data_IF_961711882630
#
_entry.id   IF_961711882630
#
_cell.length_a   1.000
_cell.length_b   1.000
_cell.length_c   1.000
_cell.angle_alpha   90.00
_cell.angle_beta   90.00
_cell.angle_gamma   90.00
#
_symmetry.space_group_name_H-M   'P 1'
#
loop_
_entity.id
_entity.type
_entity.pdbx_description
1 polymer ?
#
# COMPACT_ATOMS: atom_id res chain seq x y z
N UNK A 1 0.14 -1.98 -16.49
CA UNK A 1 2.23 -2.09 -17.02
C UNK A 1 3.08 -1.28 -17.71
N UNK A 2 1.93 -0.49 -18.83
CA UNK A 2 3.15 0.74 -19.20
C UNK A 2 2.84 1.84 -18.22
N UNK A 3 1.98 1.74 -17.31
CA UNK A 3 2.15 3.11 -16.43
C UNK A 3 3.33 3.35 -15.47
N UNK A 4 3.03 2.05 -14.92
CA UNK A 4 4.79 1.69 -13.71
C UNK A 4 6.19 1.75 -14.29
N UNK A 5 6.57 0.96 -15.26
CA UNK A 5 7.13 1.10 -16.20
C UNK A 5 8.38 2.93 -16.66
N UNK A 6 6.92 3.83 -16.95
CA UNK A 6 7.05 4.79 -16.93
C UNK A 6 7.67 5.57 -15.43
N UNK A 7 7.07 4.94 -14.79
CA UNK A 7 7.01 5.43 -13.04
C UNK A 7 8.72 5.17 -13.08
N UNK A 8 8.76 4.05 -12.89
CA UNK A 8 10.26 3.85 -13.05
C UNK A 8 11.08 4.67 -13.72
N UNK A 9 11.02 4.51 -14.90
CA UNK A 9 11.88 5.08 -16.14
C UNK A 9 12.15 6.85 -15.37
N UNK A 10 10.88 7.63 -14.78
CA UNK A 10 10.63 8.90 -14.73
C UNK A 10 11.47 9.17 -13.29
N UNK A 11 11.59 8.68 -12.30
CA UNK A 11 12.03 8.41 -11.23
C UNK A 11 13.50 8.19 -11.63
N UNK A 12 14.54 7.19 -11.94
CA UNK A 12 15.99 7.38 -12.17
C UNK A 12 16.01 8.69 -13.05
N UNK A 13 15.25 9.13 -14.39
CA UNK A 13 16.01 10.02 -15.28
C UNK A 13 15.77 11.51 -14.02
N UNK A 14 14.60 11.74 -13.30
CA UNK A 14 14.43 12.79 -12.06
C UNK A 14 15.94 12.77 -11.87
N UNK A 15 16.72 11.84 -10.80
CA UNK A 15 17.51 11.96 -10.07
C UNK A 15 18.60 12.77 -11.20
N UNK A 16 18.73 12.29 -12.70
CA UNK A 16 19.58 12.63 -13.43
C UNK A 16 19.42 14.20 -13.56
N UNK A 17 18.20 15.10 -14.12
CA UNK A 17 17.88 15.99 -14.47
C UNK A 17 18.32 17.11 -13.20
N UNK A 18 17.21 16.44 -11.99
CA UNK A 18 17.92 17.58 -10.76
C UNK A 18 19.74 17.84 -10.64
N UNK A 19 20.57 16.21 -11.12
CA UNK A 19 22.04 16.63 -10.62
C UNK A 19 22.05 17.55 -11.86
N UNK A 20 21.92 17.69 -13.23
CA UNK A 20 22.53 18.22 -14.34
C UNK A 20 22.04 19.89 -13.98
N UNK A 21 20.11 19.80 -13.27
CA UNK A 21 20.49 21.28 -13.12
C UNK A 21 20.59 22.31 -12.46
N UNK A 22 21.07 21.69 -11.45
CA UNK A 22 21.68 22.02 -10.08
C UNK A 22 23.21 22.34 -10.25
N UNK A 23 23.78 21.18 -11.34
CA UNK A 23 25.18 21.66 -11.98
C UNK A 23 25.23 23.24 -12.86
N UNK A 24 24.35 23.31 -13.75
CA UNK A 24 23.75 24.61 -14.35
C UNK A 24 23.48 25.46 -13.19
N UNK A 25 22.66 25.90 -12.43
CA UNK A 25 22.65 26.70 -11.48
C UNK A 25 23.60 26.75 -10.40
N UNK A 26 24.43 26.01 -10.61
CA UNK A 26 26.00 26.31 -9.62
C UNK A 26 27.06 27.45 -10.61
N UNK A 27 26.67 26.77 -12.10
CA UNK A 27 27.45 27.96 -13.38
C UNK A 27 27.27 28.81 -13.01
N UNK A 28 25.71 29.27 -12.91
CA UNK A 28 25.07 30.65 -13.09
C UNK A 28 25.38 31.65 -11.89
N UNK A 29 24.68 30.95 -10.37
CA UNK A 29 24.97 31.59 -9.24
C UNK A 29 26.57 31.49 -8.77
N UNK A 30 26.68 30.50 -9.15
CA UNK A 30 27.82 29.88 -7.86
C UNK A 30 27.34 29.90 -6.32
N UNK A 31 27.93 30.14 -5.39
CA UNK A 31 27.54 29.61 -3.98
C UNK A 31 26.03 30.04 -3.72
N UNK A 32 25.25 30.62 -4.39
CA UNK A 32 23.74 31.02 -4.34
C UNK A 32 23.05 29.95 -4.33
N UNK A 33 23.41 28.70 -5.54
CA UNK A 33 22.81 28.04 -5.49
C UNK A 33 22.54 26.42 -4.20
N UNK A 34 22.92 27.28 -3.35
CA UNK A 34 22.73 26.72 -1.92
C UNK A 34 20.94 26.79 -1.47
N UNK A 35 20.54 28.23 -1.48
CA UNK A 35 19.02 28.44 -1.40
C UNK A 35 17.78 27.66 -1.59
N UNK A 36 18.00 27.22 -3.24
CA UNK A 36 17.00 26.26 -3.82
C UNK A 36 17.22 24.92 -3.12
N UNK A 37 18.73 25.03 -3.21
CA UNK A 37 18.74 23.42 -2.84
C UNK A 37 18.41 22.91 -1.48
N UNK A 38 18.56 24.03 -0.39
CA UNK A 38 18.32 24.40 0.82
C UNK A 38 16.31 24.12 1.07
N UNK A 39 15.66 24.62 0.58
CA UNK A 39 14.16 24.32 -0.01
C UNK A 39 13.67 23.42 -0.42
N UNK A 40 14.16 23.06 -1.45
CA UNK A 40 13.68 21.27 -1.87
C UNK A 40 14.41 20.16 -0.71
N UNK A 41 15.35 20.71 0.00
CA UNK A 41 15.80 19.59 1.02
C UNK A 41 14.50 19.69 1.89
N UNK A 42 13.82 20.33 2.05
CA UNK A 42 13.35 20.50 3.43
C UNK A 42 11.86 20.74 2.84
N UNK A 43 12.01 21.05 1.49
CA UNK A 43 10.40 20.09 0.98
C UNK A 43 10.41 18.43 0.86
N UNK A 44 11.28 17.81 0.54
CA UNK A 44 11.44 16.14 0.17
C UNK A 44 11.21 15.40 2.15
N UNK A 45 12.15 16.34 2.85
CA UNK A 45 11.56 16.06 4.53
C UNK A 45 10.22 16.22 4.91
N UNK A 46 9.89 17.54 4.73
CA UNK A 46 8.39 17.84 5.02
C UNK A 46 7.55 17.11 4.43
N UNK A 47 7.42 16.64 3.01
CA UNK A 47 6.51 15.32 2.50
C UNK A 47 6.87 14.18 3.17
N UNK A 48 8.39 13.56 3.17
CA UNK A 48 8.28 12.61 4.24
C UNK A 48 7.38 12.15 5.15
N UNK A 49 7.86 13.46 6.17
CA UNK A 49 7.14 13.05 7.85
C UNK A 49 5.51 13.64 6.88
N UNK A 50 4.92 14.20 6.30
CA UNK A 50 3.76 14.26 6.27
C UNK A 50 3.11 13.36 5.71
N UNK A 51 4.13 12.49 4.87
CA UNK A 51 3.24 10.97 4.10
C UNK A 51 2.80 10.20 4.95
N UNK A 52 4.02 9.73 6.33
CA UNK A 52 3.60 9.36 7.01
C UNK A 52 3.02 9.27 8.55
N UNK A 53 2.45 10.10 8.18
CA UNK A 53 1.05 10.94 8.91
C UNK A 53 -0.29 10.78 7.87
N UNK A 54 -0.50 11.36 7.18
CA UNK A 54 -1.53 11.09 6.35
C UNK A 54 -1.53 9.30 5.96
N UNK A 55 -0.56 8.54 6.10
CA UNK A 55 -0.78 7.20 6.00
C UNK A 55 -1.98 6.81 6.93
N UNK A 56 -1.89 7.20 8.48
CA UNK A 56 -2.29 6.75 9.62
C UNK A 56 -4.08 7.08 9.11
N UNK A 57 -4.25 8.35 8.64
CA UNK A 57 -5.83 8.75 8.46
C UNK A 57 -6.30 8.35 7.58
N UNK A 58 -5.32 7.56 6.82
CA UNK A 58 -5.81 6.96 5.29
C UNK A 58 -6.01 5.22 5.22
N UNK A 59 -5.62 5.12 6.61
CA UNK A 59 -5.39 3.49 7.30
C UNK A 59 -7.32 4.16 8.18
N UNK A 60 -7.16 4.86 8.86
CA UNK A 60 -8.68 4.81 9.85
C UNK A 60 -9.87 4.88 8.62
N UNK A 61 -9.67 5.53 7.73
CA UNK A 61 -10.40 5.80 6.53
C UNK A 61 -10.78 4.43 5.58
N UNK A 62 -9.92 4.11 5.28
CA UNK A 62 -9.83 2.42 4.91
C UNK A 62 -11.03 1.61 6.01
N UNK A 63 -10.51 1.46 7.40
CA UNK A 63 -11.04 0.26 8.49
C UNK A 63 -12.81 1.03 8.14
N UNK A 64 -12.61 1.87 7.98
CA UNK A 64 -14.68 2.79 8.08
C UNK A 64 -14.99 1.92 7.17
N UNK A 65 -14.68 2.17 5.57
CA UNK A 65 -14.64 1.95 4.26
C UNK A 65 -14.95 0.08 4.83
N UNK A 66 -14.34 -0.77 4.82
CA UNK A 66 -13.95 -1.81 5.23
C UNK A 66 -15.55 -2.32 6.43
N UNK A 67 -15.70 -1.80 7.25
CA UNK A 67 -16.38 -1.83 8.01
C UNK A 67 -18.00 -1.37 7.61
N UNK A 68 -18.47 -0.63 6.98
CA UNK A 68 -19.77 -0.36 5.96
C UNK A 68 -19.48 -1.85 5.03
N UNK A 69 -19.05 -1.92 4.54
CA UNK A 69 -18.94 -2.73 2.99
C UNK A 69 -18.58 -4.21 3.48
N UNK A 70 -18.58 -5.19 4.78
CA UNK A 70 -18.69 -6.00 5.60
C UNK A 70 -20.25 -6.00 6.23
N UNK A 71 -20.75 -4.71 6.87
CA UNK A 71 -21.80 -4.58 7.25
C UNK A 71 -22.82 -4.50 6.32
N UNK A 72 -22.48 -4.23 5.11
CA UNK A 72 -23.80 -3.77 3.93
C UNK A 72 -23.88 -5.51 3.19
N UNK A 73 -22.28 -6.10 3.25
CA UNK A 73 -22.84 -7.76 2.59
C UNK A 73 -23.11 -8.47 3.85
N UNK A 74 -22.88 -8.66 4.70
CA UNK A 74 -24.08 -9.38 5.66
C UNK A 74 -25.03 -8.92 5.74
N UNK A 75 -25.62 -7.47 5.86
CA UNK A 75 -27.13 -7.33 5.41
C UNK A 75 -27.88 -7.90 4.55
N UNK A 76 -27.02 -8.00 3.45
CA UNK A 76 -27.46 -8.26 2.17
C UNK A 76 -28.07 -9.73 2.16
N UNK A 77 -27.13 -10.53 3.10
CA UNK A 77 -27.09 -11.99 2.97
C UNK A 77 -28.12 -12.48 3.78
N UNK A 78 -28.77 -11.46 4.70
CA UNK A 78 -29.96 -11.88 5.70
C UNK A 78 -31.13 -10.93 5.31
N UNK A 79 -31.05 -10.16 4.07
CA UNK A 79 -32.29 -9.30 4.09
C UNK A 79 -33.72 -9.98 4.42
N UNK A 80 -34.10 -11.29 3.44
CA UNK A 80 -35.47 -11.59 4.06
C UNK A 80 -35.76 -11.50 5.60
N UNK A 81 -34.49 -12.08 6.39
CA UNK A 81 -34.38 -11.98 8.01
C UNK A 81 -35.34 -10.77 8.43
N UNK A 82 -34.57 -9.81 7.48
CA UNK A 82 -34.86 -8.26 8.26
C UNK A 82 -35.83 -7.54 7.78
N UNK A 83 -36.56 -8.25 7.12
CA UNK A 83 -38.10 -7.54 6.48
C UNK A 83 -39.06 -8.48 7.21
N UNK A 84 -38.89 -9.70 7.22
CA UNK A 84 -39.67 -10.44 8.08
C UNK A 84 -39.99 -9.69 9.95
N UNK A 85 -38.83 -9.50 10.08
CA UNK A 85 -39.09 -9.04 11.85
C UNK A 85 -38.90 -7.52 11.62
N UNK A 86 -39.76 -7.07 10.47
CA UNK A 86 -39.87 -5.38 10.49
C UNK A 86 -38.89 -4.70 10.98
N UNK A 87 -37.28 -4.87 10.63
CA UNK A 87 -36.82 -4.01 11.33
C UNK A 87 -35.70 -2.95 10.29
N UNK A 88 -36.38 -3.09 9.14
CA UNK A 88 -36.09 -2.04 8.24
C UNK A 88 -35.21 -0.87 8.28
N UNK A 89 -36.29 -0.36 9.33
CA UNK A 89 -35.88 1.55 9.57
C UNK A 89 -34.75 1.14 10.57
N UNK A 90 -34.52 0.53 11.75
CA UNK A 90 -33.15 0.05 12.52
C UNK A 90 -32.35 -0.17 11.46
N UNK A 91 -31.98 -0.60 10.65
CA UNK A 91 -31.13 -0.97 9.49
C UNK A 91 -30.25 -0.22 8.96
N UNK A 92 -31.71 0.59 8.29
CA UNK A 92 -31.29 2.12 7.62
C UNK A 92 -30.35 3.05 8.60
N UNK A 93 -31.17 3.14 9.68
CA UNK A 93 -30.41 3.87 10.56
C UNK A 93 -28.93 4.06 10.63
N UNK A 94 -28.51 2.56 11.35
CA UNK A 94 -27.41 2.29 11.27
C UNK A 94 -27.03 2.25 10.32
N UNK A 95 -27.44 2.09 8.77
CA UNK A 95 -26.30 2.02 7.84
C UNK A 95 -25.85 3.07 7.79
N UNK A 96 -26.67 4.45 7.51
CA UNK A 96 -26.77 6.01 7.94
C UNK A 96 -25.65 6.21 8.65
N UNK A 97 -25.28 5.92 9.87
CA UNK A 97 -24.47 6.36 10.86
C UNK A 97 -23.16 5.79 11.03
N UNK A 98 -23.07 4.67 9.96
CA UNK A 98 -21.59 3.81 9.64
C UNK A 98 -21.33 4.34 8.15
N UNK A 99 -22.42 5.73 7.40
CA UNK A 99 -22.04 5.77 6.23
C UNK A 99 -21.34 7.93 7.01
N UNK A 100 -21.93 7.66 7.98
CA UNK A 100 -21.22 9.43 8.27
C UNK A 100 -19.83 9.61 8.87
N UNK A 101 -20.02 7.92 9.41
CA UNK A 101 -18.67 8.15 10.46
C UNK A 101 -17.53 7.72 9.35
N UNK A 102 -17.68 7.24 7.75
CA UNK A 102 -16.82 6.78 7.03
C UNK A 102 -16.63 8.77 6.47
N UNK A 103 -17.66 8.97 6.30
CA UNK A 103 -17.53 10.70 5.44
C UNK A 103 -16.26 11.39 6.31
N UNK A 104 -17.01 11.25 7.91
CA UNK A 104 -16.11 12.02 8.84
C UNK A 104 -14.33 11.65 9.04
N UNK A 105 -14.15 10.35 8.93
CA UNK A 105 -12.59 9.41 8.16
C UNK A 105 -12.27 10.51 6.78
N UNK A 106 -12.89 9.85 5.96
CA UNK A 106 -13.19 11.05 4.78
C UNK A 106 -12.44 11.65 4.71
N UNK A 107 -13.31 13.22 5.49
CA UNK A 107 -13.16 14.21 5.63
C UNK A 107 -11.54 14.55 5.99
N UNK A 108 -11.29 14.04 7.06
CA UNK A 108 -10.15 14.37 7.99
C UNK A 108 -8.58 13.88 6.78
N UNK A 109 -8.61 12.71 6.07
CA UNK A 109 -7.79 12.61 5.19
C UNK A 109 -7.88 13.50 4.29
N UNK A 110 -8.93 13.65 3.72
CA UNK A 110 -9.34 15.03 2.49
C UNK A 110 -8.31 16.04 2.83
N UNK A 111 -8.53 16.78 4.01
CA UNK A 111 -7.82 17.67 4.41
C UNK A 111 -6.51 18.29 4.97
N UNK A 112 -6.24 16.65 4.97
CA UNK A 112 -4.46 16.45 5.45
C UNK A 112 -3.84 16.38 4.06
N UNK A 113 -4.23 15.73 3.09
CA UNK A 113 -4.06 15.52 1.48
C UNK A 113 -3.91 16.84 0.96
N UNK A 114 -5.13 17.99 1.49
CA UNK A 114 -5.19 19.17 0.52
C UNK A 114 -3.83 20.42 1.21
N UNK A 115 -3.35 19.91 2.57
CA UNK A 115 -2.09 20.26 3.12
C UNK A 115 -1.14 20.05 2.06
N UNK A 116 -1.19 18.74 1.97
CA UNK A 116 0.51 18.13 1.63
C UNK A 116 0.76 18.93 0.09
N UNK A 117 -0.81 18.64 -0.51
CA UNK A 117 -0.34 18.87 -2.26
C UNK A 117 -0.43 20.98 -2.05
N UNK A 118 -0.36 21.55 -1.03
CA UNK A 118 -0.58 23.05 -1.42
C UNK A 118 0.91 23.24 -0.67
N UNK A 119 1.35 22.15 0.23
CA UNK A 119 2.98 22.73 0.45
C UNK A 119 3.62 22.10 -0.41
N UNK A 120 3.64 21.04 -1.51
CA UNK A 120 4.06 20.86 -2.61
C UNK A 120 4.10 22.12 -3.30
N UNK A 121 3.01 22.37 -3.94
CA UNK A 121 3.02 23.49 -4.94
C UNK A 121 3.22 24.86 -4.61
N UNK A 122 3.65 24.94 -3.05
CA UNK A 122 4.06 26.33 -2.32
C UNK A 122 5.63 26.83 -2.84
N UNK A 123 6.30 25.70 -3.00
CA UNK A 123 7.61 24.91 -3.38
C UNK A 123 8.31 25.65 -4.56
N UNK A 124 7.13 25.95 -5.51
CA UNK A 124 7.51 26.31 -6.45
C UNK A 124 7.45 28.01 -6.45
N UNK A 125 7.19 28.76 -5.61
CA UNK A 125 7.71 30.43 -5.11
C UNK A 125 8.29 30.38 -4.39
N UNK A 126 8.42 29.16 -3.63
CA UNK A 126 9.56 29.82 -2.23
C UNK A 126 10.78 29.51 -2.87
N UNK A 127 11.16 28.58 -3.78
CA UNK A 127 12.39 28.42 -4.47
C UNK A 127 12.88 29.38 -5.05
N UNK A 128 12.32 30.32 -5.93
CA UNK A 128 12.73 31.16 -6.92
C UNK A 128 12.75 32.15 -5.74
N UNK A 129 11.94 32.67 -5.17
CA UNK A 129 12.10 33.65 -3.78
C UNK A 129 13.36 33.70 -3.09
N UNK A 130 13.81 32.75 -2.44
CA UNK A 130 14.79 32.38 -1.92
C UNK A 130 16.21 32.39 -2.40
N UNK A 131 16.17 32.19 -3.47
CA UNK A 131 17.10 32.23 -4.69
C UNK A 131 17.56 33.71 -4.73
N UNK A 132 16.26 34.20 -5.47
CA UNK A 132 16.56 35.61 -6.05
C UNK A 132 16.42 36.66 -4.54
N UNK A 133 15.99 36.35 -3.26
CA UNK A 133 16.43 36.93 -2.32
C UNK A 133 18.35 36.82 -1.94
N UNK A 134 18.65 35.15 -1.90
CA UNK A 134 20.35 35.43 -1.47
C UNK A 134 20.54 36.05 -2.86
N UNK A 135 20.56 36.13 -3.96
CA UNK A 135 21.54 37.13 -4.96
C UNK A 135 21.00 38.58 -5.17
N UNK A 136 20.23 38.79 -4.40
CA UNK A 136 19.54 40.01 -4.09
C UNK A 136 21.00 40.77 -3.40
N UNK A 137 20.86 39.68 -1.96
CA UNK A 137 22.11 40.00 -0.68
C UNK A 137 23.46 40.31 -1.14
N UNK A 138 23.54 38.89 -2.01
CA UNK A 138 25.12 38.99 -2.69
C UNK A 138 25.38 39.99 -3.52
N UNK A 139 24.41 40.64 -4.18
CA UNK A 139 25.14 41.41 -5.09
C UNK A 139 25.21 42.94 -4.30
N UNK A 140 24.32 43.17 -3.29
CA UNK A 140 24.47 44.30 -2.57
C UNK A 140 25.78 44.46 -1.36
N UNK A 141 26.15 42.62 -1.37
CA UNK A 141 27.75 42.80 -0.73
C UNK A 141 28.86 42.80 -1.61
N UNK A 142 28.60 42.68 -2.86
CA UNK A 142 29.51 42.46 -4.26
C UNK A 142 29.74 44.01 -5.01
N UNK A 143 28.82 44.92 -4.54
CA UNK A 143 28.44 45.53 -5.41
C UNK A 143 28.36 45.97 -6.96
N UNK A 144 27.61 44.70 -7.22
CA UNK A 144 27.40 43.94 -8.50
C UNK A 144 25.95 44.72 -9.35
N UNK A 145 25.91 45.33 -10.09
CA UNK A 145 24.38 45.28 -10.85
C UNK A 145 23.62 44.12 -11.02
N UNK A 146 22.71 44.13 -10.96
CA UNK A 146 21.61 42.80 -11.39
C UNK A 146 21.39 42.73 -12.38
N UNK A 147 21.81 41.61 -13.10
CA UNK A 147 21.73 41.62 -14.36
C UNK A 147 20.01 40.76 -15.02
N UNK A 148 19.60 41.41 -15.96
CA UNK A 148 17.85 40.95 -16.74
C UNK A 148 17.86 39.72 -16.81
N UNK A 149 19.46 39.41 -17.62
CA UNK A 149 19.23 38.17 -18.61
C UNK A 149 19.94 37.14 -17.59
N UNK A 150 20.83 37.15 -16.58
CA UNK A 150 20.93 36.46 -15.52
C UNK A 150 19.42 35.47 -14.59
N UNK A 151 18.66 36.89 -14.87
CA UNK A 151 17.86 36.55 -13.33
C UNK A 151 16.53 35.20 -14.77
N UNK A 152 16.32 35.60 -15.38
CA UNK A 152 15.91 35.18 -16.55
C UNK A 152 16.08 33.31 -16.59
N UNK A 153 17.05 33.35 -16.99
CA UNK A 153 18.14 31.78 -16.99
C UNK A 153 17.82 31.55 -15.62
N UNK A 154 17.73 31.82 -14.57
CA UNK A 154 18.03 31.13 -13.33
C UNK A 154 16.68 30.88 -12.94
N UNK A 155 15.52 31.47 -13.64
CA UNK A 155 13.79 31.28 -13.38
C UNK A 155 13.82 29.86 -13.86
N UNK A 156 14.07 30.19 -15.59
CA UNK A 156 14.41 29.05 -16.43
C UNK A 156 14.39 27.75 -15.57
N UNK A 157 15.92 27.94 -15.24
CA UNK A 157 16.34 26.27 -14.66
C UNK A 157 15.60 25.99 -13.39
N UNK A 158 14.93 26.86 -12.27
CA UNK A 158 14.34 26.56 -11.66
C UNK A 158 12.95 25.52 -11.86
N UNK A 159 12.62 26.36 -13.35
CA UNK A 159 11.22 25.75 -13.60
C UNK A 159 11.52 24.55 -14.15
N UNK A 160 12.55 24.55 -14.94
CA UNK A 160 13.34 22.96 -15.41
C UNK A 160 13.76 22.25 -14.15
N UNK A 161 13.17 22.13 -13.21
CA UNK A 161 13.67 21.38 -11.78
C UNK A 161 12.66 21.10 -11.35
N UNK A 162 11.70 21.94 -11.20
CA UNK A 162 10.31 21.99 -10.21
C UNK A 162 9.61 20.73 -11.08
N UNK A 163 9.51 20.51 -12.16
CA UNK A 163 8.80 19.44 -12.55
C UNK A 163 9.41 18.04 -12.27
N UNK A 164 10.83 17.74 -12.87
CA UNK A 164 10.87 16.41 -11.89
C UNK A 164 10.90 16.47 -10.53
N UNK A 165 11.42 17.24 -9.94
CA UNK A 165 10.99 17.27 -8.76
C UNK A 165 10.03 16.99 -7.76
N UNK A 166 8.79 17.42 -8.50
CA UNK A 166 7.55 17.29 -8.15
C UNK A 166 7.01 15.59 -8.68
N UNK A 167 7.68 14.99 -9.46
CA UNK A 167 7.26 13.72 -9.95
C UNK A 167 8.49 12.92 -8.95
N UNK A 168 9.57 13.07 -8.86
CA UNK A 168 9.59 12.17 -7.19
C UNK A 168 9.22 12.25 -6.82
N UNK A 169 8.80 13.38 -5.90
CA UNK A 169 8.17 13.38 -4.71
C UNK A 169 6.89 12.39 -4.72
N UNK A 170 5.65 12.22 -5.89
CA UNK A 170 4.85 11.61 -5.94
C UNK A 170 5.24 9.82 -6.58
N UNK A 171 6.51 9.59 -7.03
CA UNK A 171 6.70 8.22 -7.13
C UNK A 171 7.12 7.58 -5.93
N UNK A 172 7.85 8.23 -4.61
CA UNK A 172 7.91 7.66 -3.65
C UNK A 172 7.29 6.98 -3.49
N UNK A 173 6.11 7.13 -2.84
CA UNK A 173 5.28 6.40 -2.42
C UNK A 173 4.58 5.18 -3.07
N UNK A 174 4.85 5.08 -4.46
CA UNK A 174 4.30 4.33 -5.23
C UNK A 174 5.50 2.97 -5.10
N UNK A 175 6.72 3.60 -5.25
CA UNK A 175 7.90 2.50 -5.66
C UNK A 175 8.40 1.77 -3.71
N UNK A 176 7.92 2.04 -2.54
CA UNK A 176 7.43 2.20 -1.36
C UNK A 176 6.09 0.93 -1.43
N UNK A 177 5.22 1.54 -1.91
CA UNK A 177 3.91 0.37 -2.13
C UNK A 177 4.75 -0.74 -2.86
N UNK A 178 5.28 -0.41 -4.02
CA UNK A 178 5.68 -1.60 -4.78
C UNK A 178 6.85 -3.08 -4.12
N UNK A 179 7.78 -2.31 -3.55
CA UNK A 179 8.65 -2.78 -2.17
C UNK A 179 7.64 -3.70 -1.26
N UNK A 180 6.75 -2.72 -0.98
CA UNK A 180 6.19 -3.54 -0.06
C UNK A 180 4.61 -4.89 -0.24
N UNK A 181 4.73 -4.86 -1.27
CA UNK A 181 4.03 -5.91 -2.26
C UNK A 181 4.54 -7.36 -2.93
N UNK A 182 6.41 -6.90 -3.62
CA UNK A 182 7.15 -8.16 -3.20
C UNK A 182 7.73 -8.48 -2.24
N UNK A 183 7.52 -7.53 -0.78
CA UNK A 183 7.83 -8.10 0.33
C UNK A 183 6.73 -9.51 0.45
N UNK A 184 5.77 -9.13 0.60
CA UNK A 184 4.31 -9.83 0.74
C UNK A 184 4.30 -11.01 -0.32
N UNK A 185 4.84 -11.03 -1.45
CA UNK A 185 4.80 -11.89 -2.36
C UNK A 185 5.79 -13.20 -1.77
N UNK A 186 7.14 -12.31 -1.31
CA UNK A 186 8.55 -13.07 -0.97
C UNK A 186 7.73 -14.14 0.37
N UNK A 187 6.94 -13.21 1.21
CA UNK A 187 6.70 -13.99 2.14
C UNK A 187 6.15 -15.10 1.93
N UNK A 188 5.10 -14.95 1.18
CA UNK A 188 4.12 -16.20 0.65
C UNK A 188 4.47 -17.19 0.40
N UNK A 189 5.77 -16.66 -0.62
CA UNK A 189 6.47 -18.29 -1.53
C UNK A 189 7.23 -18.94 -0.04
N UNK A 190 8.24 -18.32 0.68
CA UNK A 190 8.78 -18.62 1.62
C UNK A 190 7.96 -19.17 2.99
N UNK A 191 6.36 -19.09 3.02
CA UNK A 191 5.70 -19.90 4.13
C UNK A 191 5.67 -21.52 3.39
N UNK A 192 5.29 -22.20 5.16
CA UNK A 192 5.49 -23.59 4.86
C UNK A 192 4.28 -23.90 4.24
N UNK A 193 4.61 -24.86 2.99
CA UNK A 193 3.90 -25.40 2.40
C UNK A 193 3.03 -26.56 2.99
N UNK A 194 1.88 -26.44 2.46
CA UNK A 194 0.35 -26.97 3.18
C UNK A 194 0.96 -28.53 3.06
N UNK A 195 1.28 -29.18 3.57
CA UNK A 195 1.34 -30.55 3.10
C UNK A 195 0.22 -31.36 3.10
N UNK A 196 0.06 -32.26 2.00
CA UNK A 196 -1.05 -32.79 1.50
C UNK A 196 -1.06 -33.91 2.15
N UNK A 197 -2.11 -34.25 3.24
CA UNK A 197 -2.00 -35.72 3.88
C UNK A 197 -2.29 -36.43 3.19
N UNK A 198 -2.03 -36.35 2.06
CA UNK A 198 -3.09 -37.39 0.58
C UNK A 198 -2.09 -37.92 0.42
N UNK A 199 -0.35 -37.54 0.36
CA UNK A 199 1.32 -37.64 0.30
C UNK A 199 1.59 -38.65 1.29
N UNK A 200 0.91 -38.47 2.67
CA UNK A 200 1.80 -39.52 3.73
C UNK A 200 1.26 -40.88 3.44
N UNK A 201 0.35 -41.58 2.73
CA UNK A 201 -0.63 -42.42 3.16
C UNK A 201 -0.10 -43.09 2.01
N UNK A 202 0.98 -42.49 1.10
CA UNK A 202 1.63 -43.45 -0.19
C UNK A 202 3.14 -43.89 0.41
N UNK A 203 3.24 -43.42 1.78
CA UNK A 203 4.57 -44.19 2.24
C UNK A 203 3.97 -45.08 3.19
N UNK A 204 3.02 -45.48 3.71
CA UNK A 204 2.49 -46.72 4.58
C UNK A 204 2.07 -47.75 3.30
N UNK A 205 2.26 -48.24 2.06
CA UNK A 205 2.77 -49.41 1.57
C UNK A 205 3.83 -50.16 1.65
N UNK A 206 4.09 -50.30 2.95
CA UNK A 206 4.83 -51.50 3.34
C UNK A 206 3.52 -52.76 3.47
N UNK A 207 2.22 -52.39 2.92
CA UNK A 207 1.45 -53.94 3.52
C UNK A 207 1.81 -54.86 2.24
N UNK A 208 2.66 -54.76 1.23
CA UNK A 208 2.81 -55.53 0.08
C UNK A 208 3.56 -57.00 0.76
N UNK A 209 3.97 -57.16 1.90
CA UNK A 209 4.49 -58.16 2.26
C UNK A 209 3.27 -59.08 3.38
N UNK A 210 2.76 -58.39 3.78
CA UNK A 210 1.32 -58.67 4.60
C UNK A 210 0.65 -59.78 3.57
N UNK A 211 0.08 -59.23 2.24
CA UNK A 211 -0.80 -59.70 1.48
C UNK A 211 -0.35 -60.92 0.57
N UNK A 212 1.01 -60.83 0.53
CA UNK A 212 2.09 -62.43 0.15
C UNK A 212 2.04 -63.22 0.65
N UNK A 213 2.21 -63.36 2.33
CA UNK A 213 2.49 -64.12 3.23
C UNK A 213 0.82 -64.80 3.65
N UNK A 214 0.00 -63.98 3.78
CA UNK A 214 -1.21 -64.70 3.52
C UNK A 214 -2.25 -65.48 2.47
N UNK A 215 -1.79 -64.64 1.51
CA UNK A 215 -2.05 -65.36 -0.39
C UNK A 215 -1.33 -66.67 -0.16
N UNK A 216 -0.45 -67.61 0.34
CA UNK A 216 0.49 -68.32 0.05
C UNK A 216 -0.36 -69.63 1.26
N UNK A 217 -1.08 -69.21 2.31
CA UNK A 217 -1.77 -70.32 3.33
C UNK A 217 -2.81 -70.71 3.00
N UNK A 218 -3.76 -70.79 2.40
CA UNK A 218 -4.77 -70.70 2.79
C UNK A 218 -6.00 -71.37 1.55
N UNK A 219 -6.31 -72.66 1.23
CA UNK A 219 -7.72 -73.03 0.97
C UNK A 219 -8.67 -72.15 1.06
N UNK A 220 -9.40 -72.45 0.00
CA UNK A 220 -10.97 -72.38 -0.48
C UNK A 220 -11.52 -71.74 0.84
N UNK A 221 -12.41 -70.70 1.04
CA UNK A 221 -13.33 -70.07 1.69
C UNK A 221 -14.22 -69.28 0.85
N UNK A 222 -15.70 -69.92 0.48
CA UNK A 222 -16.69 -69.34 -0.41
C UNK A 222 -17.03 -67.78 0.13
N UNK A 223 -17.36 -67.02 -1.44
CA UNK A 223 -17.93 -65.87 -1.35
C UNK A 223 -18.83 -65.49 -0.99
N UNK A 224 -19.07 -65.31 0.37
CA UNK A 224 -20.69 -64.51 0.84
C UNK A 224 -21.30 -63.19 0.32
N UNK A 225 -21.96 -62.86 -0.35
CA UNK A 225 -22.45 -61.55 -0.92
C UNK A 225 -22.91 -60.93 -0.02
N UNK A 226 -22.14 -59.62 0.24
CA UNK A 226 -22.71 -58.27 1.04
C UNK A 226 -23.24 -57.58 0.66
N UNK A 227 -24.18 -57.71 0.51
CA UNK A 227 -25.18 -56.06 -0.18
C UNK A 227 -24.96 -54.84 0.29
N UNK A 228 -25.18 -54.22 -0.51
CA UNK A 228 -25.15 -52.73 -0.95
C UNK A 228 -25.72 -51.45 0.14
N UNK A 229 -25.16 -51.14 1.02
CA UNK A 229 -25.48 -50.51 2.64
C UNK A 229 -24.88 -49.10 2.32
N UNK A 230 -25.52 -48.32 2.17
CA UNK A 230 -24.53 -46.39 2.20
C UNK A 230 -24.79 -45.90 3.91
N UNK A 231 -23.29 -46.25 4.89
CA UNK A 231 -23.39 -45.81 5.77
C UNK A 231 -24.33 -44.11 6.18
N UNK A 232 -24.72 -44.19 6.95
CA UNK A 232 -25.43 -42.60 7.02
C UNK A 232 -24.38 -41.33 7.78
N UNK A 233 -24.40 -40.40 7.37
CA UNK A 233 -23.53 -39.17 7.80
C UNK A 233 -24.12 -39.15 9.79
N UNK A 234 -22.72 -39.52 10.18
CA UNK A 234 -22.12 -39.60 11.28
C UNK A 234 -21.94 -37.86 11.88
N UNK A 235 -22.62 -37.63 12.67
CA UNK A 235 -22.72 -36.15 13.33
C UNK A 235 -21.12 -35.93 14.55
N UNK A 236 -20.21 -36.11 13.60
CA UNK A 236 -19.02 -35.61 14.40
C UNK A 236 -18.36 -34.88 14.06
N UNK A 237 -18.84 -33.37 13.60
CA UNK A 237 -18.00 -32.20 13.87
C UNK A 237 -18.38 -30.88 14.68
N UNK A 238 -19.11 -30.64 15.84
CA UNK A 238 -18.75 -29.87 16.99
C UNK A 238 -18.01 -30.08 18.56
N UNK A 239 -16.87 -30.17 17.88
CA UNK A 239 -15.82 -30.31 19.11
C UNK A 239 -14.99 -28.63 19.19
N UNK A 240 -15.99 -27.50 19.39
CA UNK A 240 -15.15 -25.98 19.40
C UNK A 240 -14.36 -26.43 21.20
N UNK A 241 -13.19 -26.94 21.21
CA UNK A 241 -11.96 -26.77 22.32
C UNK A 241 -12.26 -25.59 22.64
N UNK A 242 -12.97 -25.76 24.03
CA UNK A 242 -12.79 -24.61 25.00
C UNK A 242 -11.45 -23.75 25.15
N UNK A 243 -10.92 -22.64 25.30
CA UNK A 243 -9.67 -21.98 25.41
C UNK A 243 -10.33 -20.53 25.88
N UNK A 244 -10.74 -20.85 27.79
CA UNK A 244 -10.89 -19.89 28.80
C UNK A 244 -9.92 -20.55 29.87
N UNK A 245 -9.07 -19.75 30.33
CA UNK A 245 -8.18 -19.51 31.67
C UNK A 245 -7.39 -20.57 31.25
N UNK A 246 -6.03 -19.50 30.95
CA UNK A 246 -4.73 -19.61 32.47
C UNK A 246 -3.87 -18.34 32.40
N UNK A 247 -3.79 -17.78 33.24
CA UNK A 247 -3.17 -16.80 34.07
C UNK A 247 -2.55 -15.56 33.30
#
# INVERSE_FOLDING_TARGET
MVETATVIHDTWLGFFEVGTAMFLLYLELGPACYAPAIVYALQILGTGWVTKVISRYQKRWLEAIQTRVSFTSALLHSIQNVKLLGLSTIISERTQRLRTDEIEACKKFRTMNNFIIVFQNSSGVFAPFATFLLYYLQARASNRPLDLATSFSILTILRLVETPMNTLCYSTPHIASSVACFQRIQQYLMAEQWRDARLSLSHTKGTDEVWSKAMNERQSIELRALGSERPPLTKEALVFKDCHSME
#
